data_IF_653345986526
#
_entry.id   IF_653345986526
#
_cell.length_a   1.000
_cell.length_b   1.000
_cell.length_c   1.000
_cell.angle_alpha   90.00
_cell.angle_beta   90.00
_cell.angle_gamma   90.00
#
_symmetry.space_group_name_H-M   'P 1'
#
loop_
_entity.id
_entity.type
_entity.pdbx_description
1 polymer ?
#
# COMPACT_ATOMS: atom_id res chain seq x y z
N UNK A 1 9.24 9.29 -3.69
CA UNK A 1 10.47 9.66 -2.42
C UNK A 1 11.78 9.65 -3.09
N UNK A 2 12.77 10.28 -2.13
CA UNK A 2 14.40 9.92 -2.43
C UNK A 2 14.17 8.35 -1.68
N UNK A 3 15.89 7.85 -2.75
CA UNK A 3 16.21 6.33 -2.31
C UNK A 3 16.77 6.98 -0.99
N UNK A 4 17.32 7.98 -0.42
CA UNK A 4 17.85 8.25 0.57
C UNK A 4 17.36 8.63 2.16
N UNK A 5 15.61 9.19 1.60
CA UNK A 5 14.53 9.12 2.93
C UNK A 5 14.61 8.26 3.76
N UNK A 6 14.74 8.72 5.48
CA UNK A 6 14.60 8.25 6.33
C UNK A 6 13.66 6.77 6.21
N UNK A 7 13.38 5.55 6.85
CA UNK A 7 12.44 4.68 7.28
C UNK A 7 11.52 5.27 8.09
N UNK A 8 11.74 6.06 8.75
CA UNK A 8 10.83 6.83 9.88
C UNK A 8 10.19 7.84 9.17
N UNK A 9 10.78 8.78 8.06
CA UNK A 9 9.94 9.79 7.40
C UNK A 9 8.97 9.10 6.52
N UNK A 10 9.73 7.85 5.51
CA UNK A 10 8.82 6.87 4.64
C UNK A 10 7.36 6.58 5.22
N UNK A 11 7.19 6.52 6.55
CA UNK A 11 6.11 5.94 7.74
C UNK A 11 5.26 7.19 7.59
N UNK A 12 5.78 8.58 8.12
CA UNK A 12 5.39 9.62 8.54
C UNK A 12 4.58 10.33 7.46
N UNK A 13 5.19 9.86 6.02
CA UNK A 13 3.97 10.17 4.65
C UNK A 13 2.85 9.79 4.33
N UNK A 14 2.62 8.48 4.97
CA UNK A 14 1.78 7.53 4.99
C UNK A 14 0.56 7.73 6.34
N UNK A 15 1.38 8.14 7.09
CA UNK A 15 0.61 8.02 8.90
C UNK A 15 0.63 7.36 9.87
N UNK A 16 2.17 6.38 9.15
CA UNK A 16 1.95 4.85 9.90
C UNK A 16 3.31 5.46 10.63
N UNK A 17 3.09 4.67 11.89
CA UNK A 17 4.52 4.70 13.22
C UNK A 17 5.40 3.72 12.76
N UNK A 18 6.29 3.42 11.70
CA UNK A 18 7.03 2.48 11.21
C UNK A 18 8.52 2.60 11.10
N UNK A 19 9.43 1.90 11.66
CA UNK A 19 10.90 2.11 11.75
C UNK A 19 11.46 0.39 11.48
N UNK A 20 12.63 0.90 11.19
CA UNK A 20 13.81 -0.39 11.21
C UNK A 20 15.20 -0.47 11.81
N UNK A 21 14.82 -1.27 12.92
CA UNK A 21 16.20 -1.22 13.63
C UNK A 21 17.97 -0.99 12.44
N UNK A 22 17.54 -2.03 11.66
CA UNK A 22 18.73 -2.26 10.76
C UNK A 22 19.25 -1.28 9.72
N UNK A 23 17.98 -0.40 9.17
CA UNK A 23 18.51 0.32 8.46
C UNK A 23 17.92 1.59 8.14
N UNK A 24 18.58 2.55 7.76
CA UNK A 24 18.04 4.31 8.01
C UNK A 24 17.38 4.45 6.87
N UNK A 25 17.38 3.79 5.88
CA UNK A 25 16.96 4.45 4.49
C UNK A 25 16.49 3.66 3.23
N UNK A 26 15.28 4.70 2.85
CA UNK A 26 14.57 3.30 2.04
C UNK A 26 15.32 2.43 1.17
N UNK A 27 16.33 2.99 0.48
CA UNK A 27 17.55 2.27 -0.11
C UNK A 27 18.09 1.30 0.48
N UNK A 28 18.15 1.32 1.72
CA UNK A 28 18.54 0.40 2.69
C UNK A 28 17.48 -1.00 2.84
N UNK A 29 16.44 -0.25 2.96
CA UNK A 29 14.96 -1.42 3.53
C UNK A 29 15.17 -2.00 2.15
N UNK A 30 14.48 -1.43 1.09
CA UNK A 30 14.65 -2.17 0.18
C UNK A 30 15.60 -3.54 -0.21
N UNK A 31 17.05 -3.28 0.02
CA UNK A 31 17.74 -4.11 -0.42
C UNK A 31 18.09 -5.23 0.79
N UNK A 32 17.60 -4.82 2.15
CA UNK A 32 17.36 -5.92 3.43
C UNK A 32 16.10 -6.95 2.74
N UNK A 33 14.63 -6.29 2.28
CA UNK A 33 13.65 -6.98 2.16
C UNK A 33 14.34 -7.98 0.95
N UNK A 34 14.95 -7.54 0.00
CA UNK A 34 15.32 -8.01 -1.59
C UNK A 34 16.74 -9.05 -0.81
N UNK A 35 17.12 -9.15 0.35
CA UNK A 35 18.41 -9.44 0.21
C UNK A 35 19.98 -9.69 -1.08
N UNK A 36 19.47 -8.47 -1.40
CA UNK A 36 20.32 -7.83 -2.39
C UNK A 36 20.35 -6.78 -2.76
N UNK A 37 21.57 -5.78 -3.78
CA UNK A 37 21.08 -4.69 -4.65
C UNK A 37 19.67 -4.53 -5.11
N UNK A 38 18.80 -3.19 -5.00
CA UNK A 38 17.73 -3.60 -5.52
C UNK A 38 18.04 -2.48 -7.07
N UNK A 39 17.79 -3.45 -8.04
CA UNK A 39 17.39 -2.69 -9.12
C UNK A 39 16.57 -2.10 -9.60
N UNK A 40 16.49 -1.23 -11.15
CA UNK A 40 15.59 -0.47 -11.42
C UNK A 40 14.09 -1.73 -11.57
N UNK A 41 13.12 -1.00 -11.56
CA UNK A 41 11.92 -2.21 -11.23
C UNK A 41 11.74 -3.28 -10.59
N UNK A 42 12.68 -3.13 -9.49
CA UNK A 42 12.83 -4.11 -7.94
C UNK A 42 11.56 -3.20 -7.24
N UNK A 43 10.40 -4.21 -7.02
CA UNK A 43 9.09 -4.33 -5.77
C UNK A 43 9.40 -4.97 -4.75
N UNK A 44 9.30 -4.28 -3.72
CA UNK A 44 9.15 -4.94 -1.87
C UNK A 44 7.71 -3.96 -1.85
N UNK A 45 7.17 -5.24 -0.48
CA UNK A 45 6.04 -4.57 0.34
C UNK A 45 6.30 -4.46 1.79
N UNK A 46 6.46 -3.49 2.35
CA UNK A 46 7.22 -3.39 3.77
C UNK A 46 5.82 -2.54 4.62
N UNK A 47 5.15 -3.34 5.34
CA UNK A 47 4.25 -2.58 6.43
C UNK A 47 3.28 -1.79 5.80
N UNK A 48 2.69 -2.73 4.54
CA UNK A 48 1.71 -2.09 3.79
C UNK A 48 2.08 -1.09 3.14
N UNK A 49 2.89 -0.26 3.00
CA UNK A 49 3.60 0.62 1.68
C UNK A 49 4.62 -0.64 0.44
N UNK A 50 3.62 -0.49 -0.54
CA UNK A 50 4.58 -0.72 -1.80
C UNK A 50 6.01 0.02 -1.92
N UNK A 51 6.92 -0.53 -2.30
CA UNK A 51 7.84 0.70 -2.77
C UNK A 51 8.63 -0.40 -3.89
N UNK A 52 9.23 0.80 -5.52
CA UNK A 52 9.05 0.38 -6.56
C UNK A 52 10.32 1.42 -7.18
N UNK A 53 11.51 0.92 -6.87
CA UNK A 53 12.99 1.19 -7.68
C UNK A 53 12.85 1.69 -8.91
N UNK A 54 12.92 3.31 -9.13
CA UNK A 54 12.93 3.68 -10.15
C UNK A 54 14.06 4.30 -10.81
N UNK A 55 14.84 3.98 -12.27
CA UNK A 55 15.85 4.27 -12.68
C UNK A 55 16.22 5.61 -12.18
N UNK A 56 17.57 6.14 -11.66
CA UNK A 56 17.78 7.56 -11.70
C UNK A 56 18.25 8.44 -12.88
N UNK A 57 18.16 9.46 -13.26
CA UNK A 57 18.99 10.10 -14.75
C UNK A 57 20.47 10.40 -14.22
N UNK A 58 21.08 9.83 -14.80
CA UNK A 58 23.09 9.65 -15.13
C UNK A 58 23.86 8.82 -15.54
N UNK A 59 25.10 8.94 -15.25
CA UNK A 59 25.94 8.01 -15.61
C UNK A 59 26.40 7.04 -14.45
N UNK A 60 25.57 7.11 -13.87
CA UNK A 60 25.93 5.84 -12.70
C UNK A 60 24.24 5.18 -12.92
N UNK A 61 24.31 3.74 -12.92
CA UNK A 61 22.88 3.06 -13.23
C UNK A 61 22.17 3.06 -11.45
N UNK A 62 21.99 4.07 -10.68
CA UNK A 62 21.75 4.18 -9.44
C UNK A 62 20.12 4.49 -9.00
N UNK A 63 19.78 3.47 -8.03
CA UNK A 63 18.19 3.94 -7.36
C UNK A 63 18.67 5.49 -7.08
N UNK A 64 17.87 6.19 -7.78
CA UNK A 64 17.27 7.87 -7.05
C UNK A 64 16.06 8.29 -6.16
N UNK A 65 15.38 7.69 -7.04
CA UNK A 65 13.72 7.53 -6.69
C UNK A 65 12.95 6.47 -6.27
N UNK A 66 12.54 6.21 -5.81
CA UNK A 66 11.65 5.11 -5.13
C UNK A 66 9.85 5.73 -4.92
N UNK A 67 9.15 5.01 -6.16
CA UNK A 67 7.86 4.99 -6.21
C UNK A 67 6.90 4.50 -4.97
N UNK A 68 6.14 4.94 -3.41
CA UNK A 68 5.72 4.60 -2.97
C UNK A 68 4.52 4.81 -2.78
N UNK A 69 3.63 3.54 -2.27
CA UNK A 69 1.90 3.55 -2.44
C UNK A 69 1.58 2.61 -1.48
N UNK A 70 -0.08 2.67 -0.77
CA UNK A 70 -0.45 1.55 -0.09
C UNK A 70 -0.57 0.44 -0.87
N UNK A 71 -0.37 -0.35 -0.32
CA UNK A 71 -1.09 -1.94 -0.70
C UNK A 71 -2.81 -1.86 -0.66
N UNK A 72 -3.69 -1.59 -1.98
CA UNK A 72 -4.58 -1.54 -1.75
C UNK A 72 -5.15 -3.30 -1.39
N UNK A 73 -6.06 -3.14 -0.11
CA UNK A 73 -6.74 -5.01 0.06
C UNK A 73 -7.30 -5.07 -1.19
N UNK A 74 -7.56 -5.98 -1.59
CA UNK A 74 -8.41 -6.23 -2.47
C UNK A 74 -9.32 -6.24 -2.08
N UNK A 75 -10.72 -5.38 -2.42
CA UNK A 75 -12.36 -5.39 -1.27
C UNK A 75 -12.60 -6.57 -1.74
N UNK A 76 -12.93 -7.02 -0.14
CA UNK A 76 -13.59 -8.22 -0.70
C UNK A 76 -14.59 -7.94 -0.91
N UNK A 77 -15.22 -8.53 -2.51
CA UNK A 77 -16.07 -8.61 -3.36
C UNK A 77 -17.94 -8.66 -2.51
N UNK A 78 -18.49 -7.63 -2.46
CA UNK A 78 -19.41 -7.28 -1.05
C UNK A 78 -20.66 -8.26 -1.88
N UNK A 79 -20.53 -9.43 -2.39
CA UNK A 79 -21.59 -10.29 -3.26
C UNK A 79 -22.69 -11.30 -2.37
N UNK A 80 -21.99 -11.62 -0.94
CA UNK A 80 -22.61 -12.22 0.03
C UNK A 80 -23.17 -11.68 1.31
N UNK A 81 -24.03 -10.20 0.92
CA UNK A 81 -24.61 -10.14 2.58
C UNK A 81 -25.84 -8.99 2.46
N UNK A 82 -26.46 -9.24 0.83
CA UNK A 82 -27.66 -8.43 0.24
C UNK A 82 -28.59 -9.38 -0.09
N UNK A 83 -29.08 -10.50 0.99
CA UNK A 83 -30.81 -10.68 0.67
C UNK A 83 -31.48 -10.69 2.32
N UNK A 84 -31.74 -10.02 2.96
CA UNK A 84 -33.02 -9.25 3.88
C UNK A 84 -33.57 -8.14 4.50
N UNK A 85 -33.42 -7.08 3.32
CA UNK A 85 -33.65 -5.73 3.70
C UNK A 85 -34.81 -5.84 2.85
N UNK A 86 -34.71 -6.11 1.64
CA UNK A 86 -36.22 -6.24 0.68
C UNK A 86 -37.49 -7.05 1.76
N UNK A 87 -37.45 -7.77 2.53
CA UNK A 87 -38.88 -8.62 2.83
C UNK A 87 -39.62 -7.54 3.49
N UNK A 88 -38.39 -6.32 4.39
CA UNK A 88 -39.36 -5.72 4.91
C UNK A 88 -40.74 -4.51 4.13
N UNK A 89 -40.49 -4.56 3.30
CA UNK A 89 -41.12 -3.61 2.21
C UNK A 89 -42.64 -4.06 1.91
N UNK A 90 -42.49 -5.49 2.26
CA UNK A 90 -44.07 -5.63 1.60
C UNK A 90 -45.17 -6.33 2.60
N UNK A 91 -44.57 -5.96 3.88
CA UNK A 91 -46.02 -6.00 4.97
C UNK A 91 -46.35 -4.84 5.03
N UNK A 92 -46.00 -3.55 4.84
CA UNK A 92 -46.23 -2.21 5.08
C UNK A 92 -47.70 -1.77 4.45
N UNK A 93 -47.31 -2.56 2.99
CA UNK A 93 -48.75 -1.89 1.92
C UNK A 93 -49.98 -2.64 2.44
N UNK A 94 -49.86 -3.40 3.03
CA UNK A 94 -51.35 -4.64 3.64
C UNK A 94 -52.26 -3.87 4.45
N UNK A 95 -52.13 -3.02 4.92
CA UNK A 95 -52.99 -1.71 5.95
C UNK A 95 -53.81 -0.88 5.87
N UNK A 96 -53.54 -0.23 4.27
CA UNK A 96 -54.16 1.11 3.61
C UNK A 96 -55.33 0.45 2.71
N UNK A 97 -55.82 -0.48 2.33
CA UNK A 97 -56.69 -0.70 1.87
C UNK A 97 -58.03 -2.22 2.13
N UNK A 98 -58.38 -2.03 2.79
CA UNK A 98 -60.21 -2.92 3.28
C UNK A 98 -60.23 -2.75 5.14
#
# INVERSE_FOLDING_TARGET
>A
VSARLSVDDLGELFGLKVDDDDVDTVLGLMGKELNKVPIPGSVVVWEGIQLVAERGIGRRNSILTVLASLVEEPAADPAEGGVDAAAQLASDSAKRAS
#
